data_IF_880251772522
#
_entry.id   IF_880251772522
#
_cell.length_a   1.000
_cell.length_b   1.000
_cell.length_c   1.000
_cell.angle_alpha   90.00
_cell.angle_beta   90.00
_cell.angle_gamma   90.00
#
_symmetry.space_group_name_H-M   'P 1'
#
loop_
_entity.id
_entity.type
_entity.pdbx_description
1 polymer ?
#
# COMPACT_ATOMS: atom_id res chain seq x y z
N UNK A 1 -16.33 8.81 22.47
CA UNK A 1 -15.71 9.42 21.72
C UNK A 1 -14.50 8.77 21.04
N UNK A 2 -15.53 8.47 19.98
CA UNK A 2 -14.05 7.20 19.16
C UNK A 2 -14.41 7.11 17.28
N UNK A 3 -15.39 8.49 17.09
CA UNK A 3 -15.91 8.65 15.45
C UNK A 3 -14.62 8.36 14.22
N UNK A 4 -13.33 8.13 14.65
CA UNK A 4 -12.27 8.86 13.79
C UNK A 4 -12.16 7.16 12.93
N UNK A 5 -11.95 5.71 12.99
CA UNK A 5 -12.26 4.90 12.29
C UNK A 5 -13.15 3.66 12.60
N UNK A 6 -14.22 4.06 11.61
CA UNK A 6 -15.28 3.52 11.36
C UNK A 6 -15.75 3.35 10.11
N UNK A 7 -16.53 2.51 9.67
CA UNK A 7 -16.83 2.33 8.31
C UNK A 7 -17.48 3.19 8.21
N UNK A 8 -18.15 4.22 8.29
CA UNK A 8 -19.00 5.65 7.84
C UNK A 8 -17.71 6.67 7.66
N UNK A 9 -16.61 6.80 8.87
CA UNK A 9 -15.67 7.93 8.58
C UNK A 9 -15.02 7.34 7.45
N UNK A 10 -14.79 6.37 6.93
CA UNK A 10 -13.94 5.68 6.13
C UNK A 10 -14.26 6.01 4.20
N UNK A 11 -15.84 4.96 4.93
CA UNK A 11 -16.41 5.16 2.94
C UNK A 11 -17.17 6.71 2.69
N UNK A 12 -17.46 7.52 4.05
CA UNK A 12 -17.69 8.95 3.20
C UNK A 12 -16.82 9.52 2.40
N UNK A 13 -15.85 9.24 2.40
CA UNK A 13 -14.53 10.06 1.09
C UNK A 13 -14.54 9.19 0.31
N UNK A 14 -15.00 7.96 -0.35
CA UNK A 14 -15.13 7.30 -1.42
C UNK A 14 -15.99 7.27 -1.81
N UNK A 15 -15.77 7.71 -3.37
CA UNK A 15 -16.32 7.67 -4.37
C UNK A 15 -16.20 6.61 -5.59
N UNK A 16 -17.26 6.35 -6.52
CA UNK A 16 -17.02 5.48 -7.38
C UNK A 16 -17.43 4.04 -6.48
N UNK A 17 -17.67 2.79 -7.36
CA UNK A 17 -17.70 1.24 -6.61
C UNK A 17 -16.30 0.66 -5.92
N UNK A 18 -16.95 -0.06 -4.95
CA UNK A 18 -15.32 -0.76 -4.43
C UNK A 18 -15.63 -2.31 -5.03
N UNK A 19 -16.10 -2.88 -6.10
CA UNK A 19 -16.63 -3.80 -6.50
C UNK A 19 -17.45 -4.87 -5.76
N UNK A 20 -16.40 -5.77 -5.73
CA UNK A 20 -17.57 -6.84 -4.57
C UNK A 20 -17.38 -6.98 -3.53
N UNK A 21 -18.32 -6.97 -2.89
CA UNK A 21 -18.25 -7.00 -1.37
C UNK A 21 -17.22 -7.66 -0.34
N UNK A 22 -15.99 -8.02 -0.66
CA UNK A 22 -15.02 -8.77 -0.48
C UNK A 22 -14.63 -8.16 0.63
N UNK A 23 -14.06 -6.78 0.70
CA UNK A 23 -14.01 -6.00 0.84
C UNK A 23 -14.56 -5.54 2.70
N UNK A 24 -15.72 -5.90 2.73
CA UNK A 24 -16.48 -5.44 3.75
C UNK A 24 -16.10 -6.49 4.93
N UNK A 25 -15.96 -7.73 5.41
CA UNK A 25 -15.24 -8.13 6.48
C UNK A 25 -13.72 -7.91 6.41
N UNK A 26 -12.90 -8.28 5.80
CA UNK A 26 -11.48 -7.29 6.65
C UNK A 26 -11.22 -6.14 7.00
N UNK A 27 -12.63 -5.04 6.36
CA UNK A 27 -12.80 -4.05 7.15
C UNK A 27 -12.97 -3.89 8.05
N UNK A 28 -14.15 -4.72 8.82
CA UNK A 28 -14.57 -4.51 10.46
C UNK A 28 -13.74 -5.28 10.76
N UNK A 29 -12.93 -6.39 10.41
CA UNK A 29 -11.88 -7.38 11.64
C UNK A 29 -10.81 -5.79 11.92
N UNK A 30 -10.13 -5.27 10.66
CA UNK A 30 -9.27 -4.36 10.93
C UNK A 30 -9.56 -3.06 12.04
N UNK A 31 -10.99 -2.82 11.43
CA UNK A 31 -11.77 -1.74 12.34
C UNK A 31 -11.69 -2.26 14.08
N UNK A 32 -12.43 -3.39 13.93
CA UNK A 32 -12.45 -4.03 15.42
C UNK A 32 -10.90 -3.98 16.19
N UNK A 33 -10.06 -4.79 15.69
CA UNK A 33 -8.73 -4.45 16.05
C UNK A 33 -7.77 -3.10 16.70
N UNK A 34 -8.32 -2.27 15.72
CA UNK A 34 -7.46 -1.42 15.32
C UNK A 34 -8.41 0.01 16.77
N UNK A 35 -9.34 -0.37 16.76
CA UNK A 35 -10.50 0.40 18.23
C UNK A 35 -10.04 -0.82 19.48
N UNK A 36 -10.07 -1.97 19.74
CA UNK A 36 -9.97 -2.66 20.88
C UNK A 36 -9.18 -2.67 21.12
N UNK A 37 -7.83 -3.47 20.30
CA UNK A 37 -6.20 -3.70 20.48
C UNK A 37 -5.29 -3.20 20.07
N UNK A 38 -5.56 -2.41 19.45
CA UNK A 38 -4.16 -1.76 19.01
C UNK A 38 -3.59 -0.53 19.99
N UNK A 39 -4.13 -0.13 20.89
CA UNK A 39 -3.54 0.89 21.45
C UNK A 39 -3.00 2.40 20.98
N UNK A 40 -4.00 2.12 19.87
CA UNK A 40 -3.72 3.67 18.78
C UNK A 40 -3.60 4.96 19.42
N UNK A 41 -2.29 5.86 19.86
CA UNK A 41 -2.53 7.49 19.58
C UNK A 41 -3.55 8.00 18.90
N UNK A 42 -4.20 9.35 19.50
CA UNK A 42 -4.90 10.17 18.05
C UNK A 42 -4.09 10.19 17.07
N UNK A 43 -3.22 10.99 16.67
CA UNK A 43 -2.25 10.63 15.33
C UNK A 43 -2.37 9.80 14.82
N UNK A 44 -1.98 8.47 15.12
CA UNK A 44 -1.85 7.20 14.61
C UNK A 44 -3.35 6.44 14.32
N UNK A 45 -4.63 7.48 14.86
CA UNK A 45 -5.76 6.73 14.57
C UNK A 45 -5.90 7.49 13.16
N UNK A 46 -5.68 8.80 13.05
CA UNK A 46 -5.83 9.94 12.12
C UNK A 46 -4.90 9.53 10.61
N UNK A 47 -3.75 8.52 11.04
CA UNK A 47 -2.72 8.22 10.09
C UNK A 47 -3.26 7.22 9.33
N UNK A 48 -3.79 6.15 9.80
CA UNK A 48 -4.26 4.82 9.25
C UNK A 48 -5.83 4.92 8.79
N UNK A 49 -6.50 6.13 9.59
CA UNK A 49 -7.76 6.58 9.00
C UNK A 49 -7.40 6.99 7.03
N UNK A 50 -6.42 7.60 7.18
CA UNK A 50 -6.20 8.18 6.03
C UNK A 50 -5.18 7.09 5.02
N UNK A 51 -4.66 6.64 5.50
CA UNK A 51 -3.93 5.19 4.77
C UNK A 51 -5.27 4.05 4.33
N UNK A 52 -5.80 3.38 5.48
CA UNK A 52 -7.24 2.72 4.73
C UNK A 52 -8.07 3.33 3.54
N UNK A 53 -8.13 4.55 3.68
CA UNK A 53 -9.30 5.24 2.83
C UNK A 53 -8.30 5.81 1.32
N UNK A 54 -7.32 5.57 1.19
CA UNK A 54 -6.26 5.70 0.55
C UNK A 54 -6.58 4.54 -0.26
N UNK A 55 -6.08 3.03 1.03
CA UNK A 55 -6.41 2.24 -0.35
C UNK A 55 -7.29 1.70 -1.23
N UNK A 56 -8.76 2.32 0.10
CA UNK A 56 -10.31 1.98 -0.43
C UNK A 56 -10.39 2.87 -1.79
N UNK A 57 -9.61 4.39 -2.09
CA UNK A 57 -9.89 4.80 -2.73
C UNK A 57 -9.12 4.19 -4.27
N UNK A 58 -7.82 3.48 -4.22
CA UNK A 58 -6.97 3.01 -5.19
C UNK A 58 -8.24 2.03 -5.44
N UNK A 59 -8.82 1.13 -4.79
CA UNK A 59 -9.73 -0.21 -4.64
C UNK A 59 -10.94 0.33 -5.42
N UNK A 60 -11.60 0.81 -5.45
CA UNK A 60 -12.48 2.01 -6.18
C UNK A 60 -11.96 2.15 -7.53
N UNK A 61 -11.15 2.53 -7.65
CA UNK A 61 -10.21 3.10 -9.47
C UNK A 61 -10.27 1.60 -9.92
N UNK A 62 -9.32 0.59 -9.20
CA UNK A 62 -8.90 -0.65 -9.71
C UNK A 62 -10.19 -1.17 -10.57
N UNK A 63 -11.40 -0.92 -9.66
CA UNK A 63 -12.54 -1.59 -9.91
C UNK A 63 -13.10 -0.61 -11.18
N UNK A 64 -13.34 0.53 -11.17
CA UNK A 64 -13.90 1.16 -12.52
C UNK A 64 -12.74 1.01 -13.92
N UNK A 65 -11.77 0.65 -13.43
CA UNK A 65 -10.83 0.77 -14.66
C UNK A 65 -11.17 -0.96 -15.37
N UNK A 66 -11.68 -1.84 -14.40
CA UNK A 66 -11.26 -3.30 -14.88
C UNK A 66 -12.73 -3.50 -15.52
N UNK A 67 -13.73 -3.25 -14.70
CA UNK A 67 -15.53 -3.66 -14.49
C UNK A 67 -16.08 -3.46 -15.85
N UNK A 68 -15.30 -3.16 -16.89
CA UNK A 68 -16.27 -3.16 -18.43
C UNK A 68 -15.13 -3.66 -19.79
N UNK A 69 -14.01 -4.06 -19.10
CA UNK A 69 -12.17 -4.19 -20.51
C UNK A 69 -12.10 -5.26 -20.15
N UNK A 70 -11.97 -5.62 -21.18
CA UNK A 70 -11.10 -6.88 -21.72
C UNK A 70 -9.66 -6.46 -21.77
N UNK A 71 -9.27 -7.04 -20.50
CA UNK A 71 -7.98 -7.10 -20.19
C UNK A 71 -7.04 -8.01 -20.83
N UNK A 72 -5.48 -7.66 -21.28
CA UNK A 72 -4.90 -8.54 -21.71
C UNK A 72 -4.88 -9.67 -20.56
N UNK A 73 -4.47 -10.94 -20.90
CA UNK A 73 -4.00 -12.05 -20.03
C UNK A 73 -3.01 -11.50 -20.10
N UNK A 74 -2.33 -11.55 -18.45
CA UNK A 74 -1.12 -11.54 -18.12
C UNK A 74 0.31 -12.43 -18.69
N UNK A 75 0.96 -12.70 -18.72
CA UNK A 75 2.36 -13.53 -18.58
C UNK A 75 2.26 -14.26 -17.50
N UNK A 76 2.91 -15.56 -17.72
CA UNK A 76 3.29 -16.57 -16.85
C UNK A 76 3.87 -15.56 -15.78
N UNK A 77 3.27 -15.81 -14.17
CA UNK A 77 4.07 -14.61 -13.11
C UNK A 77 5.33 -15.71 -12.79
N UNK A 78 6.21 -15.27 -12.42
CA UNK A 78 7.24 -15.64 -11.18
C UNK A 78 6.67 -15.05 -9.93
N UNK A 79 6.68 -15.97 -8.56
CA UNK A 79 6.45 -15.40 -7.28
C UNK A 79 7.69 -15.84 -6.45
N UNK A 80 8.48 -14.92 -5.73
CA UNK A 80 9.18 -15.21 -4.78
C UNK A 80 8.60 -15.21 -3.43
N UNK A 81 8.55 -16.38 -2.92
CA UNK A 81 7.93 -16.89 -1.47
C UNK A 81 9.15 -17.02 -0.59
N UNK A 82 9.18 -16.78 0.79
CA UNK A 82 10.17 -17.05 1.45
C UNK A 82 9.55 -16.17 3.46
N UNK A 83 10.29 -17.02 4.21
CA UNK A 83 10.24 -16.09 5.27
C UNK A 83 11.29 -14.94 5.34
N UNK A 84 10.81 -13.95 6.31
CA UNK A 84 11.57 -12.64 6.49
C UNK A 84 12.81 -13.04 6.39
N UNK A 85 13.74 -12.34 5.86
CA UNK A 85 15.34 -12.15 6.21
C UNK A 85 15.97 -13.75 5.24
N UNK A 86 14.76 -14.57 4.98
CA UNK A 86 15.61 -15.69 3.86
C UNK A 86 16.22 -15.48 2.55
N UNK A 87 16.56 -13.99 2.34
CA UNK A 87 17.03 -13.80 1.18
C UNK A 87 15.78 -13.81 -0.45
N UNK A 88 14.60 -13.37 -0.52
CA UNK A 88 13.80 -13.27 -1.01
C UNK A 88 14.65 -11.51 -1.34
N UNK A 89 14.47 -10.80 -0.67
CA UNK A 89 14.38 -9.58 -1.10
C UNK A 89 15.39 -9.73 -2.23
N UNK A 90 16.70 -10.33 -2.34
CA UNK A 90 17.61 -10.29 -2.50
C UNK A 90 17.72 -11.28 -4.28
N UNK A 91 17.14 -12.09 -3.93
CA UNK A 91 16.72 -12.86 -5.43
C UNK A 91 15.23 -12.24 -5.98
N UNK A 92 14.61 -11.48 -5.42
CA UNK A 92 13.59 -10.81 -5.96
C UNK A 92 14.42 -9.49 -6.63
N UNK A 93 15.48 -9.05 -6.24
CA UNK A 93 16.20 -7.52 -7.22
C UNK A 93 16.81 -8.43 -8.22
N UNK A 94 17.47 -10.10 -7.86
CA UNK A 94 18.67 -9.73 -8.98
C UNK A 94 17.43 -10.81 -10.60
N UNK A 95 16.36 -11.21 -10.06
CA UNK A 95 15.56 -11.50 -11.35
C UNK A 95 14.80 -9.78 -11.73
N UNK A 96 14.55 -9.22 -10.80
CA UNK A 96 13.79 -7.27 -11.85
C UNK A 96 14.84 -6.55 -12.92
N UNK A 97 16.54 -7.36 -12.57
CA UNK A 97 17.67 -6.79 -13.77
C UNK A 97 17.39 -7.77 -15.06
N UNK A 98 16.74 -8.76 -14.96
CA UNK A 98 16.33 -9.19 -16.59
C UNK A 98 15.43 -8.27 -17.02
N UNK A 99 15.37 -7.92 -18.72
CA UNK A 99 14.58 -6.69 -19.51
C UNK A 99 13.06 -7.89 -19.92
N UNK A 100 13.60 -9.07 -19.55
CA UNK A 100 12.26 -9.89 -20.15
C UNK A 100 11.24 -10.31 -19.10
N UNK A 101 12.00 -9.57 -18.15
CA UNK A 101 10.75 -9.71 -17.02
C UNK A 101 10.35 -8.30 -16.19
N UNK A 102 8.76 -8.19 -15.75
CA UNK A 102 8.69 -6.56 -14.76
C UNK A 102 8.36 -6.87 -14.11
N UNK A 103 8.68 -6.10 -13.06
CA UNK A 103 8.74 -6.09 -11.54
C UNK A 103 7.77 -5.11 -10.64
N UNK A 104 6.85 -4.99 -10.26
CA UNK A 104 6.29 -3.72 -9.78
C UNK A 104 7.03 -2.45 -9.23
N UNK A 105 6.83 -1.36 -9.24
CA UNK A 105 7.71 -0.31 -8.61
C UNK A 105 7.22 0.47 -7.38
N UNK A 106 7.67 1.30 -6.97
CA UNK A 106 7.77 1.82 -5.73
C UNK A 106 6.43 2.78 -5.64
N UNK A 107 6.95 3.58 -6.80
CA UNK A 107 5.69 4.56 -7.30
C UNK A 107 4.71 4.02 -7.85
N UNK A 108 4.47 3.41 -8.45
CA UNK A 108 3.61 2.40 -9.14
C UNK A 108 1.90 2.18 -8.37
N UNK A 109 2.80 1.43 -6.88
CA UNK A 109 2.64 0.87 -5.83
C UNK A 109 1.48 1.86 -5.23
N UNK A 110 2.07 3.23 -4.65
CA UNK A 110 1.49 4.19 -4.66
C UNK A 110 0.77 4.94 -4.79
N UNK A 111 0.88 5.22 -6.36
CA UNK A 111 -0.09 6.23 -7.42
C UNK A 111 -0.24 5.23 -8.81
N UNK A 112 -0.91 4.37 -8.37
CA UNK A 112 -1.49 3.04 -9.79
C UNK A 112 -1.97 4.13 -10.98
N UNK A 113 -2.75 4.57 -10.21
CA UNK A 113 -3.76 5.53 -11.47
C UNK A 113 -3.97 7.10 -11.68
N UNK A 114 -3.98 7.98 -12.52
CA UNK A 114 -4.26 6.83 -13.80
C UNK A 114 -3.07 6.09 -14.39
N UNK A 115 -3.47 5.01 -15.39
CA UNK A 115 -1.66 4.67 -16.06
C UNK A 115 -1.29 5.84 -17.03
N UNK A 116 0.03 5.70 -17.04
CA UNK A 116 1.04 6.91 -17.39
C UNK A 116 1.87 6.04 -18.44
N UNK A 117 2.27 6.63 -19.14
CA UNK A 117 3.27 6.49 -19.90
C UNK A 117 4.87 7.07 -19.49
N UNK A 118 5.65 6.15 -19.66
CA UNK A 118 7.12 5.92 -19.31
C UNK A 118 7.65 7.36 -19.72
N UNK A 119 8.31 8.05 -18.81
CA UNK A 119 9.20 9.45 -19.18
C UNK A 119 8.00 10.82 -19.53
N UNK A 120 6.58 10.54 -19.28
CA UNK A 120 6.00 11.40 -19.60
C UNK A 120 5.96 12.61 -18.21
N UNK A 121 5.67 14.18 -17.99
CA UNK A 121 5.84 14.90 -17.41
C UNK A 121 5.03 14.61 -16.01
N UNK A 122 4.24 13.48 -16.20
CA UNK A 122 2.99 13.07 -15.04
C UNK A 122 4.07 11.78 -14.16
N UNK A 123 4.62 11.39 -14.85
CA UNK A 123 5.57 10.11 -14.72
C UNK A 123 6.89 10.34 -13.45
N UNK A 124 7.53 11.72 -13.91
CA UNK A 124 8.29 12.65 -13.56
C UNK A 124 7.95 13.05 -12.16
N UNK A 125 6.39 13.47 -12.37
CA UNK A 125 5.69 13.68 -11.14
C UNK A 125 5.32 12.96 -10.09
N UNK A 126 4.95 11.74 -10.30
CA UNK A 126 4.83 10.75 -9.52
C UNK A 126 6.22 10.60 -8.68
N UNK A 127 7.19 10.03 -9.60
CA UNK A 127 8.63 9.87 -8.98
C UNK A 127 9.04 10.42 -7.99
N UNK A 128 8.85 11.92 -8.04
CA UNK A 128 9.19 13.57 -7.01
C UNK A 128 8.00 12.99 -5.66
N UNK A 129 6.54 13.15 -6.35
CA UNK A 129 6.14 12.70 -4.85
C UNK A 129 6.32 11.27 -4.26
N UNK A 130 6.87 10.78 -4.74
CA UNK A 130 7.03 8.98 -4.22
C UNK A 130 8.38 9.24 -3.44
N UNK A 131 9.06 10.03 -3.59
CA UNK A 131 10.49 10.61 -3.38
C UNK A 131 9.84 11.37 -1.78
N UNK A 132 9.13 12.57 -1.91
CA UNK A 132 8.92 13.20 -0.66
C UNK A 132 8.27 12.05 0.19
N UNK A 133 6.97 11.42 0.09
CA UNK A 133 7.00 10.55 0.41
C UNK A 133 7.65 9.47 1.90
N UNK A 134 9.04 8.88 0.85
CA UNK A 134 9.86 8.23 1.45
C UNK A 134 10.54 8.86 2.19
N UNK A 135 11.21 10.65 2.05
CA UNK A 135 11.88 11.23 2.93
C UNK A 135 10.84 11.32 4.05
N UNK A 136 9.63 11.78 4.21
CA UNK A 136 9.00 11.73 5.69
C UNK A 136 9.01 10.69 5.93
N UNK A 137 9.19 9.11 5.27
CA UNK A 137 9.09 8.19 5.82
C UNK A 137 10.57 7.81 6.73
N UNK A 138 11.58 7.93 6.05
CA UNK A 138 12.60 7.80 6.91
C UNK A 138 12.83 8.76 7.48
N UNK A 139 12.27 10.11 8.01
CA UNK A 139 12.35 10.75 8.76
C UNK A 139 11.63 10.36 10.12
N UNK A 140 10.60 10.08 10.05
CA UNK A 140 9.83 9.49 11.08
C UNK A 140 9.90 8.04 11.57
N UNK A 141 10.27 7.26 11.13
CA UNK A 141 10.93 5.97 11.19
C UNK A 141 12.31 5.73 10.75
N UNK A 142 13.67 6.27 11.29
CA UNK A 142 15.04 6.20 10.74
C UNK A 142 15.54 5.10 10.89
N UNK A 143 15.59 3.81 11.20
CA UNK A 143 15.86 2.68 11.66
C UNK A 143 14.87 2.33 10.20
N UNK A 144 13.81 2.27 9.65
CA UNK A 144 13.52 1.20 8.44
C UNK A 144 14.33 1.64 7.39
N UNK A 145 15.04 2.82 6.88
CA UNK A 145 16.07 2.72 6.03
C UNK A 145 17.18 1.71 5.80
N UNK A 146 17.97 1.80 7.21
CA UNK A 146 18.63 0.15 8.01
C UNK A 146 18.65 -0.96 7.62
N UNK A 147 16.79 -0.96 7.38
CA UNK A 147 16.70 -2.72 7.37
C UNK A 147 16.34 -2.67 5.50
N UNK A 148 15.50 -1.85 5.00
CA UNK A 148 14.75 -1.65 3.78
C UNK A 148 15.02 -0.63 2.98
N UNK A 149 16.44 -0.39 2.53
CA UNK A 149 16.59 0.70 1.57
C UNK A 149 15.71 0.68 0.49
N UNK A 150 14.87 1.83 0.36
CA UNK A 150 14.01 1.43 -1.22
C UNK A 150 14.14 3.42 -1.36
N UNK A 151 14.04 3.13 -3.36
CA UNK A 151 13.65 4.36 -3.76
C UNK A 151 12.40 3.93 -5.11
N UNK A 152 11.62 5.37 -4.87
CA UNK A 152 10.78 5.80 -6.13
C UNK A 152 10.90 4.37 -7.15
N UNK A 153 11.82 4.16 -7.86
CA UNK A 153 12.02 3.56 -8.99
C UNK A 153 12.40 2.02 -8.84
N UNK A 154 12.72 1.73 -6.88
CA UNK A 154 13.01 0.35 -6.94
C UNK A 154 11.79 -0.47 -6.98
N UNK A 155 11.77 -1.95 -7.66
CA UNK A 155 11.15 -3.14 -7.63
C UNK A 155 10.76 -3.10 -6.06
N UNK A 156 9.41 -3.73 -5.43
CA UNK A 156 9.39 -3.82 -4.51
C UNK A 156 8.11 -5.02 -4.01
N UNK A 157 7.84 -5.33 -3.01
CA UNK A 157 6.95 -6.83 -2.50
C UNK A 157 5.81 -6.49 -2.33
N UNK A 158 4.86 -7.27 -2.41
CA UNK A 158 3.27 -7.49 -2.60
C UNK A 158 3.04 -6.73 -1.63
N UNK A 159 2.97 -6.42 -0.61
CA UNK A 159 2.63 -6.24 0.63
C UNK A 159 2.76 -4.27 0.39
N UNK A 160 3.06 -3.67 -0.67
CA UNK A 160 2.11 -2.71 -0.70
C UNK A 160 0.85 -2.53 -1.83
N UNK A 161 0.44 -3.63 -2.15
CA UNK A 161 -0.70 -3.96 -3.63
C UNK A 161 -1.55 -4.65 -2.47
N UNK A 162 -1.10 -5.75 -1.65
CA UNK A 162 -1.99 -6.46 -0.93
C UNK A 162 -3.15 -5.35 0.05
N UNK A 163 -2.83 -4.35 0.82
CA UNK A 163 -3.85 -3.46 1.24
C UNK A 163 -5.09 -2.67 0.30
N UNK A 164 -5.21 -2.82 -0.85
CA UNK A 164 -6.18 -2.17 -1.67
C UNK A 164 -7.17 -3.73 -1.92
N UNK A 165 -6.93 -5.04 -1.28
CA UNK A 165 -8.14 -5.92 -0.42
C UNK A 165 -8.25 -5.80 0.71
N UNK A 166 -8.08 -4.81 1.52
CA UNK A 166 -7.52 -4.89 3.10
C UNK A 166 -6.70 -5.99 4.05
N UNK A 167 -6.48 -7.07 2.72
CA UNK A 167 -6.00 -8.29 3.83
C UNK A 167 -4.49 -8.06 3.51
N UNK A 168 -3.76 -7.68 4.43
CA UNK A 168 -2.64 -7.12 4.56
C UNK A 168 -1.74 -7.27 5.77
N UNK A 169 -0.22 -7.77 6.06
CA UNK A 169 -0.15 -7.76 7.12
C UNK A 169 1.06 -6.48 7.26
N UNK A 170 0.28 -5.24 5.88
CA UNK A 170 1.12 -3.97 6.27
C UNK A 170 0.25 -3.54 7.61
N UNK A 171 -0.99 -3.83 7.66
CA UNK A 171 -2.22 -2.91 8.64
C UNK A 171 -1.04 -2.74 10.22
N UNK A 172 -0.30 -4.41 10.74
CA UNK A 172 -0.29 -4.67 11.90
C UNK A 172 1.51 -3.88 12.31
N UNK A 173 1.99 -3.85 10.54
CA UNK A 173 2.85 -2.93 11.02
C UNK A 173 2.53 -1.43 11.75
N UNK A 174 2.07 -1.11 10.39
CA UNK A 174 1.63 0.70 10.93
C UNK A 174 0.76 0.33 12.48
N UNK A 175 -0.04 -0.21 12.68
CA UNK A 175 -0.98 -0.29 14.29
C UNK A 175 0.62 -0.18 15.27
N UNK A 176 1.67 -0.72 15.12
CA UNK A 176 2.94 -1.41 16.10
C UNK A 176 3.51 -0.17 16.15
N UNK A 177 4.01 0.85 14.54
CA UNK A 177 4.58 2.27 14.88
C UNK A 177 4.14 3.08 15.31
N UNK A 178 2.22 2.90 16.01
CA UNK A 178 1.69 4.42 15.77
C UNK A 178 1.04 4.02 17.27
N UNK A 179 1.30 2.96 17.64
CA UNK A 179 1.16 3.38 19.31
C UNK A 179 2.41 4.04 19.52
N UNK A 180 1.90 4.90 20.58
CA UNK A 180 2.49 5.25 21.20
C UNK A 180 3.87 5.26 22.32
N UNK A 181 5.15 5.63 21.51
CA UNK A 181 6.15 5.18 22.39
C UNK A 181 6.07 6.93 23.41
N UNK A 182 5.20 6.91 24.33
CA UNK A 182 5.19 7.98 25.56
C UNK A 182 7.01 7.88 26.29
N UNK A 183 7.63 7.79 25.41
CA UNK A 183 8.88 8.33 26.84
C UNK A 183 8.81 9.23 27.14
#
# INVERSE_FOLDING_TARGET
MNYLLTEKSLLSKIEGNLGEDDYKEPLSILLDSLNNEANLSLIGKIALRYQISSHLKIRSKIFEFVNNKELRKPASPIFVIGLPRSGTTYLFNLLSLDSNYRSPLVWEMFFPFPLIKQDSSEYKRRIKKTDFMLFFQKKLIPDLDVVHPIQSTDPEECLLISPFSLKSLLYSYMARFLVMKVT
#
